data_IF_908365919972
#
_entry.id   IF_908365919972
#
_cell.length_a   1.000
_cell.length_b   1.000
_cell.length_c   1.000
_cell.angle_alpha   90.00
_cell.angle_beta   90.00
_cell.angle_gamma   90.00
#
_symmetry.space_group_name_H-M   'P 1'
#
loop_
_entity.id
_entity.type
_entity.pdbx_description
1 polymer ?
#
# COMPACT_ATOMS: atom_id res chain seq x y z
N UNK A 1 -17.25 -0.41 12.40
CA UNK A 1 -17.16 0.85 11.57
C UNK A 1 -16.29 0.82 10.52
N UNK A 2 -16.42 1.46 9.23
CA UNK A 2 -15.41 1.62 7.99
C UNK A 2 -13.82 2.03 8.35
N UNK A 3 -13.00 1.56 7.97
CA UNK A 3 -11.62 2.15 8.44
C UNK A 3 -11.43 1.66 7.12
N UNK A 4 -9.95 2.78 7.20
CA UNK A 4 -9.10 3.04 6.10
C UNK A 4 -7.99 1.86 6.15
N UNK A 5 -7.26 1.41 5.11
CA UNK A 5 -6.52 0.25 5.25
C UNK A 5 -5.30 0.39 4.08
N UNK A 6 -4.15 1.70 5.11
CA UNK A 6 -3.23 2.31 4.39
C UNK A 6 -2.15 0.69 4.18
N UNK A 7 -2.06 0.80 2.86
CA UNK A 7 -1.46 -0.49 2.48
C UNK A 7 -0.12 0.05 1.52
N UNK A 8 0.80 -0.92 1.63
CA UNK A 8 2.33 -1.08 0.92
C UNK A 8 2.81 -2.22 0.64
N UNK A 9 3.71 -2.71 -0.34
CA UNK A 9 4.04 -3.73 -0.98
C UNK A 9 5.45 -3.00 -1.60
N UNK A 10 6.53 -4.16 -0.87
CA UNK A 10 7.83 -4.10 -1.51
C UNK A 10 7.41 -5.70 -2.36
N UNK A 11 8.58 -5.09 -3.36
CA UNK A 11 8.49 -6.33 -4.71
C UNK A 11 10.18 -6.53 -4.98
N UNK A 12 9.92 -7.73 -5.69
CA UNK A 12 11.29 -8.36 -6.34
C UNK A 12 12.22 -7.49 -7.06
N UNK A 13 11.34 -6.94 -7.47
CA UNK A 13 11.30 -5.62 -8.80
C UNK A 13 10.66 -5.18 -9.46
N UNK A 14 10.71 -3.48 -9.67
CA UNK A 14 9.85 -3.26 -11.15
C UNK A 14 9.76 -3.82 -12.61
N UNK A 15 9.23 -4.24 -13.04
CA UNK A 15 8.45 -4.06 -14.41
C UNK A 15 9.91 -2.96 -15.18
N UNK A 16 10.51 -3.53 -15.94
CA UNK A 16 11.11 -2.64 -16.85
C UNK A 16 10.92 -2.83 -18.50
N UNK A 17 9.80 -2.52 -18.88
CA UNK A 17 9.37 -2.20 -20.08
C UNK A 17 10.74 -2.11 -21.60
N UNK A 18 11.76 -2.09 -21.23
CA UNK A 18 12.89 -2.21 -21.82
C UNK A 18 13.53 -3.46 -21.68
N UNK A 19 13.27 -4.49 -20.59
CA UNK A 19 13.36 -5.50 -20.38
C UNK A 19 12.70 -6.52 -20.51
N UNK A 20 13.12 -7.87 -21.64
CA UNK A 20 12.27 -8.44 -21.51
C UNK A 20 11.58 -9.01 -20.14
N UNK A 21 9.96 -10.03 -20.64
CA UNK A 21 9.27 -10.08 -19.26
C UNK A 21 9.83 -11.25 -18.52
N UNK A 22 10.38 -10.83 -17.16
CA UNK A 22 11.15 -11.37 -16.14
C UNK A 22 10.36 -12.24 -15.45
N UNK A 23 9.91 -13.73 -14.93
CA UNK A 23 9.39 -14.41 -14.37
C UNK A 23 9.03 -14.39 -12.89
N UNK A 24 10.02 -13.13 -12.46
CA UNK A 24 9.96 -12.52 -10.97
C UNK A 24 9.51 -11.59 -10.69
N UNK A 25 9.01 -10.59 -12.16
CA UNK A 25 8.53 -8.83 -11.72
C UNK A 25 7.46 -8.86 -11.06
N UNK A 26 7.51 -7.77 -10.14
CA UNK A 26 6.40 -7.58 -8.92
C UNK A 26 6.22 -8.68 -8.24
N UNK A 27 6.88 -9.36 -7.77
CA UNK A 27 6.49 -10.58 -6.94
C UNK A 27 6.16 -9.68 -5.64
N UNK A 28 5.58 -9.68 -4.79
CA UNK A 28 5.63 -8.81 -2.97
C UNK A 28 6.55 -9.50 -2.64
N UNK A 29 7.70 -8.97 -1.94
CA UNK A 29 8.53 -9.79 -0.64
C UNK A 29 7.97 -9.44 0.63
N UNK A 30 7.42 -8.49 0.67
CA UNK A 30 6.89 -7.92 2.01
C UNK A 30 5.50 -6.92 1.88
N UNK A 31 5.02 -6.94 2.99
CA UNK A 31 3.86 -5.50 3.09
C UNK A 31 3.17 -5.40 3.92
N UNK A 32 2.96 -4.46 4.71
CA UNK A 32 2.65 -3.81 5.88
C UNK A 32 0.99 -3.12 5.58
N UNK A 33 0.12 -3.32 6.43
CA UNK A 33 -1.03 -2.70 6.23
C UNK A 33 -1.63 -2.53 7.97
N UNK A 34 -1.88 -1.25 7.77
CA UNK A 34 -2.51 0.00 8.59
C UNK A 34 -3.99 0.38 8.69
N UNK A 35 -4.92 0.00 9.75
CA UNK A 35 -5.88 0.47 10.09
C UNK A 35 -6.01 1.85 10.74
N UNK A 36 -6.90 2.44 10.13
CA UNK A 36 -7.10 4.52 10.20
C UNK A 36 -8.25 4.57 10.25
N UNK A 37 -8.87 4.80 12.03
CA UNK A 37 -10.28 4.85 12.07
C UNK A 37 -10.32 6.27 11.16
N UNK A 38 -11.75 6.41 11.25
CA UNK A 38 -12.45 7.96 10.86
C UNK A 38 -12.58 9.15 12.17
N UNK A 39 -11.61 8.37 13.40
CA UNK A 39 -11.65 9.44 14.44
C UNK A 39 -9.74 10.04 14.21
N UNK A 40 -9.03 9.27 12.94
CA UNK A 40 -7.43 9.38 13.17
C UNK A 40 -6.70 8.11 13.55
N UNK A 41 -7.66 7.48 14.87
CA UNK A 41 -7.03 6.34 15.36
C UNK A 41 -6.16 5.42 14.13
N UNK A 42 -4.79 5.11 14.29
CA UNK A 42 -3.76 4.03 13.51
C UNK A 42 -3.26 3.07 14.59
N UNK A 43 -3.87 1.68 13.85
CA UNK A 43 -3.27 -0.04 14.03
C UNK A 43 -2.76 -0.42 13.25
N UNK A 44 -1.46 -1.37 14.02
CA UNK A 44 -1.10 -1.83 12.78
C UNK A 44 -2.24 -2.86 12.75
N UNK A 45 -2.14 -3.50 12.00
CA UNK A 45 -2.96 -5.26 11.36
C UNK A 45 -1.63 -6.10 10.97
N UNK A 46 -1.26 -5.84 9.84
CA UNK A 46 -0.45 -7.06 9.49
C UNK A 46 1.14 -6.27 9.27
N UNK A 47 2.13 -6.97 9.60
CA UNK A 47 3.53 -6.81 8.80
C UNK A 47 4.22 -7.80 8.47
N UNK A 48 4.70 -8.15 6.98
CA UNK A 48 5.36 -9.94 7.09
C UNK A 48 6.09 -9.41 5.89
N UNK A 49 7.12 -10.17 6.16
CA UNK A 49 8.10 -10.59 4.69
C UNK A 49 7.16 -11.63 3.89
N UNK A 50 7.61 -11.71 2.74
CA UNK A 50 6.60 -12.79 1.60
C UNK A 50 7.92 -13.60 0.96
N UNK A 51 7.75 -15.08 1.49
CA UNK A 51 8.38 -16.05 0.57
C UNK A 51 7.65 -16.48 -0.59
N UNK A 52 8.81 -16.77 -1.73
CA UNK A 52 8.63 -17.18 -2.82
C UNK A 52 9.06 -16.61 -4.00
N UNK A 53 10.14 -15.41 -3.78
CA UNK A 53 10.87 -15.10 -4.73
C UNK A 53 11.76 -15.70 -5.15
N UNK A 54 12.01 -15.86 -6.32
CA UNK A 54 13.42 -16.81 -6.74
C UNK A 54 14.67 -15.95 -7.08
N UNK A 55 13.95 -14.66 -7.70
CA UNK A 55 15.16 -13.93 -7.80
C UNK A 55 15.09 -12.05 -7.52
N UNK A 56 15.91 -11.27 -6.95
CA UNK A 56 15.50 -9.84 -7.11
C UNK A 56 16.36 -8.94 -8.27
N UNK A 57 15.98 -8.39 -8.59
CA UNK A 57 16.22 -7.33 -9.59
C UNK A 57 17.04 -6.36 -8.58
N UNK A 58 18.39 -6.23 -9.27
CA UNK A 58 19.70 -5.34 -8.33
C UNK A 58 19.43 -4.24 -7.50
N UNK A 59 18.28 -3.60 -8.19
CA UNK A 59 17.95 -2.44 -7.46
C UNK A 59 16.65 -2.19 -6.54
N UNK A 60 16.18 -3.63 -6.46
CA UNK A 60 15.17 -4.03 -5.35
C UNK A 60 16.37 -4.61 -4.46
N UNK A 61 16.70 -5.41 -4.16
CA UNK A 61 17.64 -5.78 -2.62
C UNK A 61 18.41 -4.05 -2.38
N UNK A 62 19.02 -3.80 -2.74
CA UNK A 62 19.38 -2.54 -2.20
C UNK A 62 18.23 -1.36 -1.86
N UNK A 63 17.12 -1.55 -2.05
CA UNK A 63 16.05 -0.93 -1.91
C UNK A 63 15.62 -1.29 -0.41
N UNK A 64 15.72 -2.67 -0.41
CA UNK A 64 14.97 -3.08 0.76
C UNK A 64 15.06 -3.86 2.03
N UNK A 65 17.15 -3.57 1.70
CA UNK A 65 18.16 -4.35 2.27
C UNK A 65 17.83 -5.86 2.92
N UNK A 66 17.48 -6.34 2.34
CA UNK A 66 17.29 -7.73 2.11
C UNK A 66 17.33 -8.66 0.84
N UNK A 67 17.70 -10.08 1.10
CA UNK A 67 17.93 -10.74 -0.41
C UNK A 67 17.09 -12.29 -0.28
N UNK A 68 17.30 -12.76 -1.52
CA UNK A 68 16.14 -13.61 -1.58
C UNK A 68 16.12 -14.43 -0.29
N UNK A 69 17.68 -15.13 0.36
CA UNK A 69 17.81 -16.08 1.36
C UNK A 69 17.08 -15.40 3.05
N UNK A 70 16.70 -14.40 2.99
CA UNK A 70 16.48 -14.23 4.24
C UNK A 70 14.58 -13.85 4.19
N UNK A 71 14.06 -14.48 2.86
CA UNK A 71 12.83 -15.03 3.33
C UNK A 71 12.59 -16.15 3.09
N UNK A 72 13.90 -17.02 3.36
CA UNK A 72 13.73 -18.36 4.04
C UNK A 72 12.80 -18.70 4.82
N UNK A 73 11.47 -19.67 5.60
CA UNK A 73 10.99 -19.81 6.25
C UNK A 73 10.15 -18.54 6.82
N UNK A 74 9.77 -17.79 5.99
CA UNK A 74 8.79 -16.19 5.87
C UNK A 74 7.39 -17.14 5.68
N UNK A 75 6.50 -16.75 5.74
CA UNK A 75 5.02 -17.04 5.14
C UNK A 75 5.14 -17.08 3.60
N UNK A 76 4.24 -17.70 2.69
CA UNK A 76 3.84 -17.72 1.45
C UNK A 76 2.95 -16.50 0.95
N UNK A 77 2.77 -16.41 -0.41
CA UNK A 77 1.69 -15.23 -0.45
C UNK A 77 0.33 -15.34 -0.33
N UNK A 78 0.47 -17.08 -0.25
CA UNK A 78 -1.38 -17.65 -0.15
C UNK A 78 -1.74 -17.28 1.60
N UNK A 79 -0.35 -17.59 2.32
CA UNK A 79 -0.47 -17.84 3.75
C UNK A 79 -0.98 -16.10 3.84
N UNK A 80 -0.06 -15.01 3.50
CA UNK A 80 -0.69 -13.60 3.72
C UNK A 80 -2.03 -12.93 3.15
N UNK A 81 -2.32 -13.37 2.30
CA UNK A 81 -3.44 -12.82 1.05
C UNK A 81 -4.63 -13.60 2.61
N UNK A 82 -4.19 -15.01 2.83
CA UNK A 82 -6.03 -15.08 3.97
C UNK A 82 -5.29 -15.04 4.77
N UNK A 83 -4.39 -14.34 5.34
CA UNK A 83 -4.09 -13.42 7.01
C UNK A 83 -4.95 -12.10 6.17
N UNK A 84 -4.73 -11.83 5.01
CA UNK A 84 -5.23 -10.34 4.81
C UNK A 84 -6.34 -9.85 5.02
N UNK A 85 -7.18 -11.41 4.39
CA UNK A 85 -8.76 -11.04 3.72
C UNK A 85 -9.13 -11.50 4.69
N UNK A 86 -8.97 -11.72 6.32
CA UNK A 86 -9.54 -12.09 7.15
C UNK A 86 -9.34 -11.06 8.24
N UNK A 87 -9.00 -9.99 7.49
CA UNK A 87 -8.76 -8.89 8.68
C UNK A 87 -10.02 -7.57 7.99
N UNK A 88 -10.26 -7.84 6.78
CA UNK A 88 -11.03 -7.13 6.22
C UNK A 88 -12.14 -6.75 6.54
N UNK A 89 -13.15 -5.90 7.03
CA UNK A 89 -14.73 -5.80 7.62
C UNK A 89 -15.15 -4.93 6.39
N UNK A 90 -16.29 -5.34 6.53
CA UNK A 90 -17.76 -4.37 5.66
C UNK A 90 -17.35 -2.58 5.40
N UNK A 91 -17.34 -2.22 4.70
CA UNK A 91 -17.27 -1.05 4.57
C UNK A 91 -15.74 -0.58 4.56
N UNK A 92 -14.76 -1.29 5.15
CA UNK A 92 -13.26 -1.20 4.38
C UNK A 92 -12.88 -0.45 3.61
N UNK A 93 -12.09 0.50 3.26
CA UNK A 93 -11.64 0.69 1.64
C UNK A 93 -10.18 0.83 2.29
N UNK A 94 -9.60 0.26 0.80
CA UNK A 94 -8.08 0.04 0.29
C UNK A 94 -7.27 1.34 0.37
N UNK A 95 -6.43 1.86 0.59
CA UNK A 95 -5.38 3.09 0.43
C UNK A 95 -4.10 2.52 0.42
N UNK A 96 -3.92 3.04 -1.26
CA UNK A 96 -2.02 2.72 -1.20
C UNK A 96 -2.02 4.21 -1.79
N UNK A 97 -0.29 4.33 -1.64
CA UNK A 97 0.12 5.48 -1.76
C UNK A 97 1.29 5.06 -3.56
N UNK A 98 0.24 4.63 -4.31
CA UNK A 98 -0.16 3.96 -5.85
C UNK A 98 -0.46 3.37 -5.83
N UNK A 99 -1.94 3.12 -5.73
CA UNK A 99 -2.99 1.58 -6.37
C UNK A 99 -2.80 1.01 -6.65
N UNK A 100 -2.33 1.32 -8.53
CA UNK A 100 -2.33 0.94 -9.20
C UNK A 100 -0.94 0.25 -9.10
N UNK A 101 0.00 0.41 -8.46
CA UNK A 101 1.12 -0.24 -8.55
C UNK A 101 1.15 -1.61 -7.64
N UNK A 102 0.14 -1.20 -6.26
CA UNK A 102 0.42 -2.43 -4.86
C UNK A 102 -0.61 -3.42 -5.75
N UNK A 103 -2.22 -3.16 -5.82
CA UNK A 103 -2.74 -3.47 -6.45
C UNK A 103 -2.76 -4.62 -7.78
N UNK A 104 -2.98 -3.74 -8.89
CA UNK A 104 -3.15 -4.17 -10.29
C UNK A 104 -1.64 -5.11 -10.79
N UNK A 105 -0.70 -4.07 -10.33
CA UNK A 105 0.81 -4.84 -11.28
C UNK A 105 1.68 -5.80 -9.70
N UNK A 106 1.06 -5.58 -9.11
CA UNK A 106 1.70 -6.33 -7.98
C UNK A 106 0.73 -7.63 -7.41
N UNK A 107 -0.32 -7.34 -6.32
CA UNK A 107 -1.50 -8.44 -5.67
C UNK A 107 -1.61 -9.20 -6.88
N UNK A 108 -2.56 -8.55 -7.68
CA UNK A 108 -3.68 -9.28 -8.27
C UNK A 108 -2.87 -9.99 -9.17
N UNK A 109 -1.78 -9.79 -10.14
CA UNK A 109 -1.40 -10.33 -11.01
C UNK A 109 -0.46 -12.00 -10.38
N UNK A 110 0.27 -11.86 -8.88
CA UNK A 110 0.42 -12.47 -8.59
C UNK A 110 -0.35 -13.39 -8.00
N UNK A 111 -0.90 -13.64 -7.50
CA UNK A 111 -2.17 -14.02 -6.71
C UNK A 111 -2.63 -14.84 -7.99
N UNK A 112 -3.23 -14.29 -9.49
CA UNK A 112 -3.57 -14.94 -10.25
C UNK A 112 -2.81 -15.95 -11.31
N UNK A 113 -1.95 -15.90 -11.28
CA UNK A 113 -0.44 -16.91 -11.22
C UNK A 113 -0.65 -18.16 -10.25
N UNK A 114 -0.69 -17.88 -9.19
CA UNK A 114 -1.00 -18.28 -8.12
C UNK A 114 -1.81 -19.42 -7.59
N UNK A 115 -3.09 -18.59 -8.31
CA UNK A 115 -4.35 -19.94 -8.12
C UNK A 115 -5.03 -19.15 -6.84
N UNK A 116 -4.29 -18.16 -6.18
CA UNK A 116 -4.83 -17.57 -4.79
C UNK A 116 -6.07 -16.76 -4.97
N UNK A 117 -6.87 -16.89 -4.22
CA UNK A 117 -8.46 -16.22 -4.08
C UNK A 117 -7.43 -15.11 -3.18
N UNK A 118 -7.73 -13.77 -4.08
CA UNK A 118 -7.62 -12.42 -2.86
C UNK A 118 -9.13 -11.95 -3.42
N UNK A 119 -10.07 -12.60 -3.88
CA UNK A 119 -11.38 -11.20 -3.50
C UNK A 119 -11.75 -10.74 -2.57
N UNK A 120 -12.08 -10.93 -1.67
CA UNK A 120 -12.11 -10.01 -0.73
C UNK A 120 -11.24 -9.07 -0.22
N UNK A 121 -10.16 -8.60 -0.67
CA UNK A 121 -8.94 -7.59 -1.05
C UNK A 121 -9.21 -6.58 -1.89
N UNK A 122 -9.10 -7.37 -3.44
CA UNK A 122 -9.42 -7.05 -4.22
C UNK A 122 -10.40 -6.20 -5.06
N UNK A 123 -11.95 -6.65 -3.51
CA UNK A 123 -13.10 -6.30 -4.39
C UNK A 123 -13.27 -5.09 -3.40
N UNK A 124 -12.78 -4.54 -2.42
CA UNK A 124 -12.60 -3.56 -1.70
C UNK A 124 -12.55 -2.42 -2.15
N UNK A 125 -13.11 -1.44 -2.35
CA UNK A 125 -13.33 0.17 -2.80
C UNK A 125 -11.76 0.32 -2.50
N UNK A 126 -11.21 1.76 -3.31
CA UNK A 126 -9.60 1.99 -2.95
C UNK A 126 -9.69 3.51 -3.22
N UNK A 127 -8.25 3.89 -2.69
CA UNK A 127 -8.30 5.38 -2.65
C UNK A 127 -6.39 5.55 -3.20
N UNK A 128 -5.96 6.29 -3.80
CA UNK A 128 -4.60 6.33 -4.02
C UNK A 128 -4.30 7.76 -4.04
N UNK A 129 -3.46 8.04 -2.85
CA UNK A 129 -2.92 9.13 -2.84
C UNK A 129 -1.97 10.14 -3.28
N UNK A 130 -1.48 9.20 -4.52
CA UNK A 130 -0.16 9.48 -5.59
C UNK A 130 -1.18 10.13 -6.60
N UNK A 131 -2.52 9.44 -6.89
CA UNK A 131 -3.00 9.87 -8.37
C UNK A 131 -4.30 10.29 -8.59
N UNK A 132 -5.13 10.45 -7.55
CA UNK A 132 -6.05 10.56 -7.21
C UNK A 132 -6.68 12.01 -8.05
N UNK A 133 -7.55 12.64 -8.29
CA UNK A 133 -7.60 13.89 -8.89
C UNK A 133 -7.42 14.98 -7.48
N UNK A 134 -7.60 14.57 -6.20
CA UNK A 134 -7.10 15.55 -5.27
C UNK A 134 -5.39 15.74 -5.46
N UNK A 135 -4.73 14.67 -5.71
CA UNK A 135 -3.41 14.43 -5.98
C UNK A 135 -2.74 15.27 -6.71
N UNK A 136 -3.45 14.45 -8.15
CA UNK A 136 -3.15 15.93 -9.12
C UNK A 136 -3.33 17.48 -8.66
N UNK A 137 -4.29 17.67 -8.27
CA UNK A 137 -4.92 18.77 -7.85
C UNK A 137 -3.60 20.10 -6.94
N UNK A 138 -2.87 18.96 -6.09
CA UNK A 138 -1.53 19.19 -5.08
C UNK A 138 -0.30 19.22 -5.62
N UNK A 139 -0.22 18.18 -6.71
CA UNK A 139 1.10 18.26 -7.40
C UNK A 139 0.54 18.00 -8.70
N UNK A 140 0.23 19.42 -9.96
CA UNK A 140 -0.03 19.14 -11.14
C UNK A 140 1.29 18.43 -12.37
N UNK A 141 2.14 18.94 -12.06
CA UNK A 141 3.36 18.57 -12.75
C UNK A 141 3.81 16.87 -13.26
N UNK A 142 3.85 16.60 -11.69
CA UNK A 142 4.46 15.05 -11.38
C UNK A 142 3.40 14.20 -10.40
N UNK A 143 3.52 12.90 -10.50
CA UNK A 143 2.48 12.10 -9.30
C UNK A 143 3.15 12.62 -7.82
N UNK A 144 2.41 13.06 -7.10
CA UNK A 144 2.17 13.57 -5.62
C UNK A 144 3.37 12.13 -5.15
N UNK A 145 4.48 12.40 -4.88
CA UNK A 145 5.64 11.33 -3.92
C UNK A 145 4.89 11.18 -2.33
N UNK A 146 5.24 9.91 -1.73
CA UNK A 146 5.11 9.65 -0.46
C UNK A 146 5.72 10.65 0.26
N UNK A 147 7.08 11.06 -0.10
CA UNK A 147 7.73 12.13 0.51
C UNK A 147 6.97 13.53 0.82
N UNK A 148 6.34 13.99 -0.43
CA UNK A 148 6.02 15.05 -0.77
C UNK A 148 4.73 15.07 -0.26
N UNK A 149 3.35 14.00 -0.21
CA UNK A 149 2.57 13.95 1.01
C UNK A 149 3.11 13.84 2.37
N UNK A 150 3.94 13.24 2.49
CA UNK A 150 4.53 13.40 4.27
C UNK A 150 4.95 14.81 4.33
N UNK A 151 5.75 15.70 3.64
CA UNK A 151 5.90 16.99 4.08
C UNK A 151 4.58 17.43 4.35
N UNK A 152 3.46 17.57 3.40
CA UNK A 152 2.30 18.05 3.40
C UNK A 152 1.20 18.08 5.07
N UNK A 153 1.62 16.74 5.52
CA UNK A 153 1.07 16.57 6.71
C UNK A 153 2.47 16.56 7.60
N UNK A 154 3.12 17.20 7.81
CA UNK A 154 4.04 17.26 8.84
C UNK A 154 4.55 15.76 9.41
N UNK A 155 5.11 14.99 8.42
CA UNK A 155 4.96 13.18 8.60
C UNK A 155 6.27 13.39 8.44
N UNK A 156 7.12 12.15 9.61
CA UNK A 156 8.13 11.78 8.97
C UNK A 156 8.19 10.24 8.68
N UNK A 157 8.78 9.96 7.66
CA UNK A 157 9.17 8.78 7.25
C UNK A 157 10.67 7.97 7.12
N UNK A 158 10.65 7.03 8.70
CA UNK A 158 11.60 6.86 9.29
C UNK A 158 12.82 6.11 7.98
N UNK A 159 12.03 5.27 7.80
CA UNK A 159 13.05 4.65 6.77
C UNK A 159 12.36 4.27 5.10
N UNK A 160 12.38 5.05 4.26
CA UNK A 160 11.93 5.18 2.95
C UNK A 160 12.42 3.33 2.37
N UNK A 161 11.10 3.20 1.74
CA UNK A 161 11.49 2.14 0.90
C UNK A 161 11.08 0.51 1.75
N UNK A 162 10.68 0.98 2.61
CA UNK A 162 10.37 -0.33 3.71
C UNK A 162 8.57 -0.55 3.82
N UNK A 163 8.05 -1.36 3.77
CA UNK A 163 6.57 -1.79 3.65
C UNK A 163 6.22 -1.24 5.24
N UNK A 164 7.07 -1.69 5.75
CA UNK A 164 6.68 -1.31 6.87
C UNK A 164 6.29 0.43 7.66
N UNK A 165 7.49 1.03 7.19
CA UNK A 165 7.70 2.51 7.12
C UNK A 165 6.82 3.19 6.25
N UNK A 166 7.09 2.55 5.28
CA UNK A 166 5.81 3.39 3.79
C UNK A 166 4.39 2.91 4.38
N UNK A 167 3.65 2.00 5.08
CA UNK A 167 2.41 2.28 5.20
C UNK A 167 2.01 2.56 6.46
N UNK A 168 3.03 3.15 7.32
CA UNK A 168 2.79 3.94 8.68
C UNK A 168 2.95 5.41 8.06
N UNK A 169 4.06 5.48 7.03
CA UNK A 169 3.82 7.18 7.17
C UNK A 169 2.75 7.62 6.49
N UNK A 170 1.95 6.69 5.60
CA UNK A 170 0.75 6.49 4.80
C UNK A 170 -0.30 6.35 5.68
N UNK A 171 -0.51 5.81 6.60
CA UNK A 171 -1.56 5.96 7.55
C UNK A 171 -1.28 7.14 8.66
N UNK A 172 -0.41 7.45 9.07
CA UNK A 172 -0.38 8.73 9.87
C UNK A 172 -0.46 10.38 9.11
N UNK A 173 -0.11 9.89 7.66
CA UNK A 173 -0.76 11.07 6.91
C UNK A 173 -1.97 11.44 6.59
N UNK A 174 -2.69 9.92 6.84
CA UNK A 174 -4.37 9.85 6.78
C UNK A 174 -4.93 10.24 8.01
N UNK A 175 -4.33 9.88 9.14
CA UNK A 175 -5.27 10.20 10.53
C UNK A 175 -4.70 11.82 10.47
N UNK A 176 -3.80 12.48 10.65
CA UNK A 176 -3.64 13.84 10.60
C UNK A 176 -4.29 14.71 9.50
N UNK A 177 -4.96 14.20 8.38
CA UNK A 177 -5.89 14.59 7.77
C UNK A 177 -7.11 14.29 8.43
N UNK A 178 -7.91 13.29 9.09
CA UNK A 178 -8.70 12.99 9.52
C UNK A 178 -9.24 14.01 11.06
N UNK A 179 -8.08 14.03 11.75
CA UNK A 179 -8.35 14.74 12.64
C UNK A 179 -8.13 15.89 12.46
N UNK A 180 -7.91 16.89 11.16
CA UNK A 180 -7.79 17.92 11.16
C UNK A 180 -8.80 19.08 11.31
N UNK A 181 -8.87 20.10 11.61
CA UNK A 181 -9.91 21.23 11.60
C UNK A 181 -10.24 21.17 10.12
N UNK A 182 -11.99 21.99 10.00
CA UNK A 182 -12.04 22.22 8.80
C UNK A 182 -11.64 23.00 7.98
N UNK A 183 -10.63 22.74 6.76
CA UNK A 183 -10.14 23.39 5.91
C UNK A 183 -8.47 23.49 5.90
N UNK A 184 -8.46 22.63 6.98
CA UNK A 184 -6.66 22.29 7.35
C UNK A 184 -6.35 20.97 6.63
N UNK A 185 -7.53 20.25 6.17
CA UNK A 185 -7.15 18.97 6.21
C UNK A 185 -6.52 18.64 4.35
N UNK A 186 -6.21 20.18 3.58
CA UNK A 186 -6.13 19.84 2.25
C UNK A 186 -7.28 19.47 1.45
N UNK A 187 -8.24 19.08 1.53
CA UNK A 187 -9.72 18.51 0.84
C UNK A 187 -9.70 16.99 1.49
N UNK A 188 -8.33 16.33 1.60
CA UNK A 188 -8.15 14.84 1.45
C UNK A 188 -9.03 14.13 2.03
N UNK A 189 -9.26 14.90 3.95
CA UNK A 189 -10.25 14.26 4.90
C UNK A 189 -12.11 13.84 3.71
N UNK A 190 -12.30 15.23 3.19
CA UNK A 190 -12.96 15.00 2.87
C UNK A 190 -13.58 14.04 1.38
N UNK A 191 -12.40 13.75 0.48
CA UNK A 191 -11.99 12.46 -0.36
C UNK A 191 -12.13 11.37 0.55
N UNK A 192 -11.56 11.00 1.15
CA UNK A 192 -11.83 9.97 1.98
C UNK A 192 -13.12 9.60 2.50
N UNK A 193 -13.49 10.36 3.19
CA UNK A 193 -15.02 9.90 3.74
C UNK A 193 -15.96 10.32 2.75
N UNK A 194 -16.09 10.99 1.38
CA UNK A 194 -16.70 10.49 0.12
C UNK A 194 -16.42 9.08 -0.13
N UNK A 195 -15.18 8.48 -0.63
CA UNK A 195 -14.90 7.27 -0.58
C UNK A 195 -15.93 6.07 0.47
N UNK A 196 -15.78 6.27 1.27
CA UNK A 196 -16.13 5.02 2.59
C UNK A 196 -17.41 5.31 2.49
N UNK A 197 -18.25 6.38 2.31
CA UNK A 197 -19.44 6.69 1.96
C UNK A 197 -20.23 5.81 0.66
N UNK A 198 -19.44 5.94 -0.41
CA UNK A 198 -19.87 5.36 -1.51
C UNK A 198 -19.43 3.93 -1.82
N UNK A 199 -18.93 3.44 -1.11
CA UNK A 199 -18.42 1.69 -0.35
C UNK A 199 -19.37 1.36 -0.44
N UNK A 200 -19.90 1.51 0.58
CA UNK A 200 -20.94 1.06 1.64
C UNK A 200 -22.59 0.36 0.95
#
# INVERSE_FOLDING_TARGET
>A
MPRLLALDFETNGLYDRHCPPQPWENYPVCVAVYAVSLSGDVELLYNSRISGATAFNRWAWRMHDFEPADLQGEPRLAEVVSAMSAMVMPGDVMVCHNVTYDMIKCLQPSCARLGIDASAILSLPRFCTCRSDWAMDHNRDNWLSLAGLCAMFGVKNARAHTAGDDALALAQCLSKALAAEPGQSLGLAEELRAVVASGG
#
